data_IF_649778984606
#
_entry.id   IF_649778984606
#
_cell.length_a   1.000
_cell.length_b   1.000
_cell.length_c   1.000
_cell.angle_alpha   90.00
_cell.angle_beta   90.00
_cell.angle_gamma   90.00
#
_symmetry.space_group_name_H-M   'P 1'
#
loop_
_entity.id
_entity.type
_entity.pdbx_description
1 polymer ?
#
# COMPACT_ATOMS: atom_id res chain seq x y z
N UNK A 1 -17.00 13.60 0.68
CA UNK A 1 -15.39 13.63 1.25
C UNK A 1 -14.66 13.56 0.24
N UNK A 2 -13.05 13.83 0.29
CA UNK A 2 -12.42 14.01 -0.58
C UNK A 2 -11.58 12.97 0.26
N UNK A 3 -11.05 10.87 0.18
CA UNK A 3 -10.64 10.61 0.47
C UNK A 3 -9.15 10.69 0.67
N UNK A 4 -8.95 10.89 2.35
CA UNK A 4 -7.45 10.45 2.86
C UNK A 4 -6.66 9.69 2.37
N UNK A 5 -5.45 9.59 2.42
CA UNK A 5 -4.69 8.97 2.57
C UNK A 5 -3.28 8.69 3.81
N UNK A 6 -3.23 7.33 4.35
CA UNK A 6 -2.37 7.53 5.19
C UNK A 6 -0.81 6.62 5.46
N UNK A 7 0.01 7.04 6.03
CA UNK A 7 0.99 5.62 6.26
C UNK A 7 1.24 5.40 7.69
N UNK A 8 1.90 4.33 7.86
CA UNK A 8 2.54 3.75 9.16
C UNK A 8 3.45 3.56 9.70
N UNK A 9 4.12 4.23 10.54
CA UNK A 9 5.47 3.77 10.74
C UNK A 9 5.46 3.16 12.36
N UNK A 10 6.86 2.40 13.04
CA UNK A 10 6.98 2.05 14.20
C UNK A 10 7.46 2.61 15.08
N UNK A 11 9.00 3.48 13.97
CA UNK A 11 9.96 4.11 14.69
C UNK A 11 9.95 5.42 14.00
N UNK A 12 10.83 6.48 14.19
CA UNK A 12 10.88 7.55 13.46
C UNK A 12 12.55 8.00 12.99
N UNK A 13 13.23 8.76 12.08
CA UNK A 13 14.06 8.51 11.65
C UNK A 13 14.81 7.56 10.35
N UNK A 14 15.94 7.08 10.32
CA UNK A 14 16.52 6.34 9.60
C UNK A 14 16.65 4.61 10.05
N UNK A 15 15.81 4.75 10.81
CA UNK A 15 14.92 3.65 11.64
C UNK A 15 14.18 3.14 11.55
N UNK A 16 12.74 4.32 10.64
CA UNK A 16 11.54 4.15 10.49
C UNK A 16 11.67 2.90 9.26
N UNK A 17 10.23 2.22 9.66
CA UNK A 17 9.97 0.83 9.22
C UNK A 17 8.11 1.13 8.74
N UNK A 18 8.34 1.07 7.57
CA UNK A 18 6.86 1.20 7.14
C UNK A 18 6.54 0.00 7.24
N UNK A 19 4.98 -0.02 8.42
CA UNK A 19 4.16 -0.66 8.20
C UNK A 19 2.71 -1.60 7.79
N UNK A 20 2.54 -0.44 6.90
CA UNK A 20 1.47 -0.37 5.86
C UNK A 20 0.59 0.86 5.32
N UNK A 21 -0.37 1.02 4.61
CA UNK A 21 -1.10 1.93 4.03
C UNK A 21 -2.36 2.00 4.29
N UNK A 22 -3.14 3.23 3.98
CA UNK A 22 -4.59 2.63 3.78
C UNK A 22 -4.91 4.28 3.12
N UNK A 23 -5.83 4.20 2.25
CA UNK A 23 -6.66 4.94 1.50
C UNK A 23 -7.65 4.99 1.55
N UNK A 24 -8.77 6.02 1.66
CA UNK A 24 -9.80 5.77 2.17
C UNK A 24 -10.59 7.35 3.12
N UNK A 25 -11.18 6.66 4.36
CA UNK A 25 -11.65 7.42 5.51
C UNK A 25 -10.45 7.76 6.05
N UNK A 26 -9.30 7.72 6.19
CA UNK A 26 -7.83 7.64 6.78
C UNK A 26 -7.19 8.70 8.21
N UNK A 27 -8.18 9.50 8.37
CA UNK A 27 -8.39 10.94 9.40
C UNK A 27 -8.59 10.47 10.63
N UNK A 28 -7.60 10.82 12.09
CA UNK A 28 -7.07 10.67 13.00
C UNK A 28 -8.71 10.73 13.94
N UNK A 29 -9.67 11.04 13.31
CA UNK A 29 -11.16 11.02 14.03
C UNK A 29 -11.90 9.81 13.86
N UNK A 30 -11.86 9.12 12.12
CA UNK A 30 -12.38 8.24 11.92
C UNK A 30 -11.51 6.87 12.35
N UNK A 31 -10.55 7.10 12.44
CA UNK A 31 -9.55 5.81 13.16
C UNK A 31 -9.58 5.90 14.30
N UNK A 32 -9.98 7.09 15.15
CA UNK A 32 -10.10 6.28 16.39
C UNK A 32 -11.21 6.18 16.95
N UNK A 33 -12.52 5.87 16.06
CA UNK A 33 -13.70 5.47 16.45
C UNK A 33 -13.72 3.79 16.25
N UNK A 34 -12.43 3.19 15.43
CA UNK A 34 -11.88 1.83 15.68
C UNK A 34 -11.39 1.40 16.59
N UNK A 35 -11.60 0.09 17.49
CA UNK A 35 -10.86 -0.02 18.60
C UNK A 35 -9.33 -0.56 18.23
N UNK A 36 -9.15 -1.29 16.90
CA UNK A 36 -7.77 -0.90 16.64
C UNK A 36 -6.73 0.16 16.20
N UNK A 37 -7.61 1.49 15.81
CA UNK A 37 -6.97 2.77 15.52
C UNK A 37 -6.66 3.95 16.90
N UNK A 38 -7.82 3.55 17.76
CA UNK A 38 -7.76 3.56 19.04
C UNK A 38 -6.20 3.25 19.84
N UNK A 39 -6.28 1.53 20.08
CA UNK A 39 -5.28 1.19 20.81
C UNK A 39 -3.98 2.03 19.80
N UNK A 40 -4.16 1.99 18.52
CA UNK A 40 -2.51 2.17 17.58
C UNK A 40 -2.37 3.96 18.29
N UNK A 41 -3.24 4.44 18.56
CA UNK A 41 -3.04 6.14 19.16
C UNK A 41 -2.82 5.95 20.68
N UNK A 42 -3.48 5.53 21.31
CA UNK A 42 -3.05 5.20 22.74
C UNK A 42 -2.15 4.49 23.26
N UNK A 43 -1.25 3.99 22.27
CA UNK A 43 0.01 2.99 22.24
C UNK A 43 1.35 3.58 22.93
N UNK A 44 1.77 3.05 23.95
CA UNK A 44 2.94 3.49 24.94
C UNK A 44 4.29 3.15 24.68
N UNK A 45 3.99 1.81 23.65
CA UNK A 45 5.31 1.45 23.62
C UNK A 45 5.31 0.67 22.05
N UNK A 46 6.25 0.92 21.08
CA UNK A 46 6.59 0.24 19.64
C UNK A 46 5.73 -0.85 19.45
N UNK A 47 5.95 -1.90 20.16
CA UNK A 47 5.08 -3.68 19.49
C UNK A 47 3.75 -3.12 20.18
N UNK A 48 2.95 -2.73 20.76
CA UNK A 48 1.55 -2.36 20.94
C UNK A 48 0.94 -1.43 19.73
N UNK A 49 1.67 -0.49 19.31
CA UNK A 49 1.82 0.55 17.67
C UNK A 49 1.69 -0.50 16.68
N UNK A 50 2.84 -1.07 16.58
CA UNK A 50 3.01 -2.16 15.30
C UNK A 50 1.69 -3.17 15.28
N UNK A 51 1.49 -3.84 16.63
CA UNK A 51 0.52 -5.10 15.91
C UNK A 51 -1.03 -4.15 15.99
N UNK A 52 -1.70 -2.93 16.57
CA UNK A 52 -2.73 -2.30 16.76
C UNK A 52 -2.73 -1.80 14.94
N UNK A 53 -1.44 -0.99 14.70
CA UNK A 53 -1.48 -1.06 12.83
C UNK A 53 -1.71 -2.07 12.42
N UNK A 54 -0.90 -3.22 12.91
CA UNK A 54 -1.66 -4.22 11.59
C UNK A 54 -3.05 -4.85 11.82
N UNK A 55 -3.74 -4.66 13.03
CA UNK A 55 -5.33 -5.17 13.35
C UNK A 55 -5.93 -3.93 12.42
N UNK A 56 -5.72 -2.96 12.94
CA UNK A 56 -6.35 -1.80 11.96
C UNK A 56 -6.06 -2.13 10.08
N UNK A 57 -5.43 -2.03 9.37
CA UNK A 57 -5.16 -2.52 8.44
C UNK A 57 -6.07 -3.96 7.64
N UNK A 58 -6.06 -4.78 8.62
CA UNK A 58 -7.27 -5.43 8.45
C UNK A 58 -8.96 -5.24 8.83
N UNK A 59 -9.24 -4.30 9.94
CA UNK A 59 -10.41 -4.09 10.17
C UNK A 59 -11.08 -2.91 9.14
N UNK A 60 -9.96 -1.87 8.76
CA UNK A 60 -10.07 -1.20 7.50
C UNK A 60 -11.33 -1.71 6.44
N UNK A 61 -10.25 -2.98 6.07
CA UNK A 61 -10.52 -3.47 4.82
C UNK A 61 -12.29 -4.43 4.85
N UNK A 62 -12.25 -4.77 6.20
CA UNK A 62 -13.29 -5.71 6.96
C UNK A 62 -14.46 -4.85 6.67
N UNK A 63 -14.14 -3.76 7.28
CA UNK A 63 -15.47 -2.77 7.37
C UNK A 63 -15.64 -1.28 6.29
N UNK A 64 -15.14 -1.78 5.06
CA UNK A 64 -15.08 -0.98 3.66
C UNK A 64 -14.88 0.58 3.88
N UNK A 65 -13.86 0.61 4.65
CA UNK A 65 -13.37 2.53 4.93
C UNK A 65 -12.92 2.80 3.72
N UNK A 66 -12.20 2.39 3.03
CA UNK A 66 -11.06 1.78 1.67
C UNK A 66 -10.48 0.88 1.63
N UNK A 67 -9.52 1.24 1.18
CA UNK A 67 -8.40 0.40 0.72
C UNK A 67 -7.04 0.22 1.88
N UNK A 68 -6.55 -1.35 2.19
CA UNK A 68 -5.62 -0.83 3.27
C UNK A 68 -4.12 -1.96 2.30
N UNK A 69 -3.23 -1.39 2.38
CA UNK A 69 -1.98 -2.22 1.51
C UNK A 69 -0.59 -2.70 2.64
N UNK A 70 -0.13 -4.02 2.97
CA UNK A 70 0.61 -4.26 4.06
C UNK A 70 1.74 -4.25 3.38
N UNK A 71 2.60 -4.35 4.47
CA UNK A 71 3.87 -4.22 3.96
C UNK A 71 4.72 -5.20 2.47
N UNK A 72 3.91 -6.44 2.86
CA UNK A 72 4.35 -7.75 2.13
C UNK A 72 3.51 -7.67 0.27
N UNK A 73 2.79 -6.60 0.40
CA UNK A 73 2.43 -6.00 -1.07
C UNK A 73 2.98 -5.13 -1.72
N UNK A 74 4.14 -4.81 -1.09
CA UNK A 74 5.39 -3.36 -1.62
C UNK A 74 4.24 -1.70 -1.15
N UNK A 75 4.92 -0.76 -1.37
CA UNK A 75 4.37 0.31 -1.93
C UNK A 75 3.48 0.86 -2.85
N UNK A 76 2.26 1.39 -2.13
CA UNK A 76 1.57 0.88 -2.97
C UNK A 76 0.87 2.44 -3.87
N UNK A 77 2.20 3.66 -3.56
CA UNK A 77 1.91 4.99 -4.18
C UNK A 77 2.61 5.33 -5.59
N UNK A 78 2.29 6.01 -6.28
CA UNK A 78 2.85 6.11 -7.10
C UNK A 78 3.96 7.22 -7.32
N UNK A 79 4.18 8.56 -5.85
CA UNK A 79 5.38 8.94 -5.13
C UNK A 79 6.33 8.39 -4.82
N UNK A 80 7.70 8.61 -4.43
CA UNK A 80 8.45 7.82 -3.60
C UNK A 80 8.58 7.92 -2.26
N UNK A 81 8.05 8.63 -1.04
CA UNK A 81 7.66 8.81 -0.17
C UNK A 81 6.72 9.07 0.59
N UNK A 82 6.37 9.33 1.89
CA UNK A 82 5.27 9.74 2.53
C UNK A 82 4.88 11.52 2.18
N UNK A 83 5.46 12.08 1.56
CA UNK A 83 5.41 13.67 1.57
C UNK A 83 4.27 14.01 1.14
N UNK A 84 3.54 12.69 0.04
CA UNK A 84 2.08 13.45 -0.64
C UNK A 84 1.38 12.54 0.27
N UNK A 85 1.36 12.06 1.16
CA UNK A 85 0.40 11.67 2.27
C UNK A 85 -0.48 12.64 3.23
N UNK A 86 -1.63 12.68 3.08
CA UNK A 86 -2.69 13.08 3.91
C UNK A 86 -2.20 13.28 5.89
N UNK A 87 -2.05 12.14 6.09
CA UNK A 87 -1.68 11.44 7.45
C UNK A 87 -1.04 10.68 7.64
N UNK A 88 0.52 10.68 8.77
CA UNK A 88 1.37 10.23 8.94
C UNK A 88 1.09 9.08 10.05
N UNK A 89 1.40 8.41 10.17
CA UNK A 89 1.06 7.84 12.31
C UNK A 89 2.22 7.25 12.49
N UNK A 90 3.53 7.42 13.43
CA UNK A 90 4.50 7.26 13.69
C UNK A 90 4.40 7.22 15.37
N UNK A 91 5.30 6.40 15.55
CA UNK A 91 5.92 6.06 17.08
C UNK A 91 7.18 6.29 17.17
N UNK A 92 7.16 7.32 18.55
CA UNK A 92 8.48 7.67 19.07
C UNK A 92 8.41 8.22 20.43
N UNK A 93 9.03 8.11 21.08
CA UNK A 93 9.64 8.60 22.53
C UNK A 93 8.41 8.18 23.11
N UNK A 94 7.81 7.02 23.26
CA UNK A 94 7.11 6.24 24.12
C UNK A 94 5.64 7.09 23.81
N UNK A 95 5.41 7.50 22.58
CA UNK A 95 3.90 7.49 22.16
C UNK A 95 3.65 7.68 20.45
N UNK A 96 2.27 7.77 20.31
CA UNK A 96 1.77 7.81 19.38
C UNK A 96 2.04 9.26 17.97
N UNK A 97 2.29 9.94 17.13
CA UNK A 97 2.45 10.92 16.82
C UNK A 97 1.43 10.95 15.67
N UNK A 98 0.88 11.76 15.16
CA UNK A 98 0.12 12.15 13.85
C UNK A 98 0.52 13.60 13.38
N UNK A 99 1.11 13.47 12.05
CA UNK A 99 1.67 14.54 11.62
C UNK A 99 1.11 14.19 10.25
N UNK A 100 0.99 15.34 9.65
CA UNK A 100 0.95 15.61 8.03
C UNK A 100 1.93 15.31 7.31
N UNK A 101 2.13 14.94 5.64
CA UNK A 101 3.47 14.51 4.76
C UNK A 101 3.77 15.64 4.21
N UNK A 102 3.30 16.85 4.74
CA UNK A 102 3.96 17.84 4.41
C UNK A 102 5.39 18.28 5.82
N UNK A 103 5.21 17.71 6.95
CA UNK A 103 5.82 18.36 8.10
C UNK A 103 6.85 16.69 7.93
N UNK A 104 6.54 15.71 7.33
CA UNK A 104 7.37 14.45 7.45
C UNK A 104 8.71 15.17 6.20
N UNK A 105 8.76 15.93 5.16
CA UNK A 105 9.40 16.13 4.27
C UNK A 105 10.63 16.99 5.31
N UNK A 106 10.70 17.59 6.60
CA UNK A 106 11.32 18.12 7.12
C UNK A 106 12.15 17.47 7.98
N UNK A 107 11.02 16.60 8.93
CA UNK A 107 11.35 15.79 10.05
C UNK A 107 12.45 14.53 9.80
N UNK A 108 11.80 13.74 8.28
CA UNK A 108 12.57 12.81 8.02
C UNK A 108 13.38 12.41 7.04
N UNK A 109 14.78 11.65 6.92
CA UNK A 109 15.95 11.60 5.79
C UNK A 109 14.94 10.33 5.31
N UNK A 110 14.70 10.95 3.78
CA UNK A 110 14.39 9.36 2.74
C UNK A 110 14.00 8.09 3.73
N UNK A 111 13.31 7.57 3.94
CA UNK A 111 12.95 6.36 4.84
C UNK A 111 12.61 5.19 3.38
N UNK A 112 13.70 3.91 3.52
CA UNK A 112 13.30 3.15 1.90
C UNK A 112 12.15 2.65 1.95
N UNK A 113 11.47 2.76 1.22
CA UNK A 113 10.08 1.96 1.32
C UNK A 113 10.35 0.50 0.12
N UNK A 114 9.81 -1.06 1.04
CA UNK A 114 9.34 -1.83 0.06
C UNK A 114 9.37 -1.29 -1.60
N UNK A 115 9.91 -1.61 -2.73
CA UNK A 115 9.48 -1.73 -4.15
C UNK A 115 8.53 -1.19 -4.39
N UNK A 116 7.65 -0.92 -5.02
CA UNK A 116 5.82 -0.91 -5.55
C UNK A 116 6.21 -2.28 -6.23
N UNK A 117 5.54 -3.31 -5.76
CA UNK A 117 4.54 -4.08 -6.55
C UNK A 117 4.49 -3.84 -7.91
N UNK A 118 5.42 -4.13 -9.00
CA UNK A 118 4.52 -4.49 -10.27
C UNK A 118 3.53 -5.68 -10.48
N UNK A 119 2.12 -4.93 -10.64
CA UNK A 119 1.19 -5.71 -11.17
C UNK A 119 1.92 -6.50 -11.86
N UNK A 120 2.09 -7.79 -11.92
CA UNK A 120 2.41 -8.79 -12.82
C UNK A 120 2.11 -8.62 -14.16
N UNK A 121 2.46 -7.72 -15.04
CA UNK A 121 1.69 -7.12 -16.48
C UNK A 121 1.96 -8.72 -17.07
N UNK A 122 0.19 -9.25 -16.89
CA UNK A 122 0.11 -10.39 -17.68
C UNK A 122 0.44 -10.13 -19.45
N UNK A 123 1.63 -9.84 -19.78
CA UNK A 123 2.03 -9.88 -21.05
C UNK A 123 1.67 -11.42 -21.81
N UNK A 124 0.66 -11.43 -21.93
CA UNK A 124 0.19 -12.38 -22.83
C UNK A 124 0.52 -12.16 -23.97
N UNK A 125 1.84 -12.67 -24.32
CA UNK A 125 2.16 -12.05 -25.80
C UNK A 125 1.60 -13.58 -26.68
N UNK A 126 0.48 -13.01 -27.67
CA UNK A 126 0.05 -14.32 -28.66
C UNK A 126 1.02 -14.32 -29.00
N UNK A 127 1.86 -15.73 -29.50
CA UNK A 127 2.50 -16.01 -30.29
C UNK A 127 1.31 -16.40 -31.50
N UNK A 128 2.21 -16.71 -32.84
CA UNK A 128 1.59 -16.93 -33.91
C UNK A 128 0.45 -17.99 -33.59
N UNK A 129 -0.33 -17.98 -34.04
CA UNK A 129 -0.57 -19.15 -34.43
C UNK A 129 -0.45 -19.94 -35.77
N UNK A 130 0.04 -20.86 -35.27
CA UNK A 130 0.46 -21.66 -36.75
C UNK A 130 -1.11 -22.87 -37.46
N UNK A 131 -2.07 -22.30 -37.85
CA UNK A 131 -3.00 -23.23 -38.21
C UNK A 131 -2.86 -23.61 -39.56
N UNK A 132 -2.24 -25.25 -38.98
CA UNK A 132 -2.19 -26.23 -40.15
C UNK A 132 -3.40 -27.31 -40.45
N UNK A 133 -4.40 -26.55 -41.09
CA UNK A 133 -5.50 -27.24 -41.36
C UNK A 133 -5.86 -26.38 -42.70
N UNK A 134 -6.04 -26.90 -44.15
CA UNK A 134 -6.33 -28.46 -44.37
C UNK A 134 -6.01 -28.20 -46.52
N UNK A 135 -6.14 -29.78 -46.88
CA UNK A 135 -5.85 -30.14 -48.08
C UNK A 135 -6.89 -29.48 -49.09
N UNK A 136 -6.76 -30.10 -50.21
CA UNK A 136 -6.69 -30.10 -51.66
C UNK A 136 -7.33 -29.24 -52.35
N UNK A 137 -7.04 -29.09 -53.66
CA UNK A 137 -6.24 -29.77 -54.67
C UNK A 137 -6.64 -29.18 -56.49
N UNK A 138 -6.70 -30.04 -56.87
CA UNK A 138 -6.93 -29.18 -58.20
C UNK A 138 -5.56 -28.60 -59.62
N UNK A 139 -4.59 -28.88 -60.07
CA UNK A 139 -5.30 -29.90 -61.56
C UNK A 139 -4.32 -30.26 -62.44
N UNK A 140 -3.81 -31.57 -63.27
CA UNK A 140 -3.24 -31.34 -63.94
C UNK A 140 -3.75 -32.28 -64.83
N UNK A 141 -4.31 -32.19 -66.56
CA UNK A 141 -3.79 -32.49 -67.35
C UNK A 141 -3.14 -31.74 -68.38
N UNK A 142 -2.53 -31.69 -69.37
CA UNK A 142 -2.45 -32.22 -70.48
C UNK A 142 -1.09 -32.41 -71.20
N UNK A 143 -0.78 -33.70 -71.86
CA UNK A 143 0.40 -33.98 -73.20
C UNK A 143 1.47 -32.88 -74.03
#
# INVERSE_FOLDING_TARGET
>A
MIPTTADFYDETGRQARWLGAIHGNADPETLRGLDSGRHMLDATDPTTFAEAALDLLEAFSQQNLGHSHHPRDGWPWSWPDSRSTDWIYTFDRGRTWVITGRIWSYTMPRVDHPPPRLAATGHVQPGPTQDSTERHGNTCPIS
#
